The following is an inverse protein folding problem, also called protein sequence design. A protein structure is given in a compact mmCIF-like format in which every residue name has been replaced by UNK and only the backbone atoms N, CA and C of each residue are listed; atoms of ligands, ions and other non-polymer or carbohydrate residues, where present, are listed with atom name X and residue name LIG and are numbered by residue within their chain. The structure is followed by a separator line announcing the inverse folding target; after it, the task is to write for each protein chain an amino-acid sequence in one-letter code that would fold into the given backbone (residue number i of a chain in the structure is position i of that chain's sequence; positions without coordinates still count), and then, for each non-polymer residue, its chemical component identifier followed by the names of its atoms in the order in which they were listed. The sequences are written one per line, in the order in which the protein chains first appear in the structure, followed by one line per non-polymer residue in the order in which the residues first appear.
data_IF_762279983284
#
_entry.id   IF_762279983284
#
_cell.length_a   1.000
_cell.length_b   1.000
_cell.length_c   1.000
_cell.angle_alpha   90.00
_cell.angle_beta   90.00
_cell.angle_gamma   90.00
#
_symmetry.space_group_name_H-M   'P 1'
#
loop_
_entity.id
_entity.type
_entity.pdbx_description
1 polymer ?
#
# COMPACT_ATOMS: atom_id res chain seq x y z
N UNK A 1 -10.74 34.71 -4.97
CA UNK A 1 -9.83 34.34 -3.82
C UNK A 1 -8.36 34.98 -4.15
N UNK A 2 -8.11 35.41 -2.76
CA UNK A 2 -6.85 36.38 -2.70
C UNK A 2 -5.66 35.59 -2.51
N UNK A 3 -4.63 36.12 -3.10
CA UNK A 3 -3.20 35.66 -3.14
C UNK A 3 -2.84 34.52 -1.94
N UNK A 4 -3.02 35.58 -0.55
CA UNK A 4 -2.62 34.89 0.78
C UNK A 4 -3.70 33.86 0.90
N UNK A 5 -4.94 33.50 0.54
CA UNK A 5 -5.73 32.52 0.57
C UNK A 5 -5.13 31.32 -0.17
N UNK A 6 -4.52 31.29 -1.27
CA UNK A 6 -4.64 30.42 -2.17
C UNK A 6 -3.53 29.66 -2.12
N UNK A 7 -2.03 30.66 -1.32
CA UNK A 7 -1.19 30.09 -1.18
C UNK A 7 -1.03 29.19 0.20
N UNK A 8 -2.15 30.17 1.30
CA UNK A 8 -2.21 29.03 2.84
C UNK A 8 -2.91 27.62 2.04
N UNK A 9 -3.49 27.31 1.33
CA UNK A 9 -3.94 26.15 0.50
C UNK A 9 -3.33 25.28 0.23
N UNK A 10 -2.48 26.25 -0.81
CA UNK A 10 -1.27 25.26 -1.53
C UNK A 10 -0.34 24.45 -0.61
N UNK A 11 0.11 25.67 0.45
CA UNK A 11 0.72 25.11 1.44
C UNK A 11 0.11 23.94 2.55
N UNK A 12 -1.23 24.09 2.71
CA UNK A 12 -1.67 23.21 3.68
C UNK A 12 -1.97 21.36 2.55
N UNK A 13 -2.38 21.88 1.28
CA UNK A 13 -2.08 20.23 0.59
C UNK A 13 -0.91 19.45 0.70
N UNK A 14 0.31 20.88 0.29
CA UNK A 14 1.61 19.99 0.53
C UNK A 14 2.34 19.03 1.95
N UNK A 15 1.19 20.10 3.23
CA UNK A 15 1.48 19.26 4.48
C UNK A 15 0.94 17.72 4.28
N UNK A 16 -0.09 18.36 3.68
CA UNK A 16 -1.04 16.78 3.96
C UNK A 16 -0.62 15.78 3.16
N UNK A 17 -0.18 16.11 2.13
CA UNK A 17 0.57 14.98 1.21
C UNK A 17 1.92 14.47 1.52
N UNK A 18 2.60 15.27 2.29
CA UNK A 18 3.86 14.69 3.20
C UNK A 18 3.46 13.99 4.05
N UNK A 19 2.48 13.91 4.70
CA UNK A 19 1.92 13.62 5.97
C UNK A 19 1.37 12.45 5.67
N UNK A 20 0.70 12.10 4.79
CA UNK A 20 0.30 10.99 3.94
C UNK A 20 1.93 9.82 3.45
N UNK A 21 2.79 10.55 2.77
CA UNK A 21 3.95 9.83 2.42
C UNK A 21 4.36 9.33 3.76
N UNK A 22 4.44 10.17 4.81
CA UNK A 22 5.49 9.88 5.77
C UNK A 22 4.44 8.26 6.48
N UNK A 23 2.97 8.39 6.63
CA UNK A 23 2.46 7.42 7.36
C UNK A 23 2.32 6.12 6.07
N UNK A 24 2.48 6.00 4.87
CA UNK A 24 2.55 4.99 4.53
C UNK A 24 4.21 4.13 3.97
N UNK A 25 5.26 5.00 3.86
CA UNK A 25 6.97 4.60 4.29
C UNK A 25 7.01 4.22 6.20
N UNK A 26 6.05 4.65 6.91
CA UNK A 26 5.87 4.02 8.48
C UNK A 26 5.56 2.68 8.27
N UNK A 27 4.30 2.71 7.46
CA UNK A 27 3.34 1.15 7.56
C UNK A 27 3.73 0.33 6.67
N UNK A 28 3.44 -0.76 7.71
CA UNK A 28 4.01 -2.69 7.01
C UNK A 28 2.97 -3.43 6.83
N UNK A 29 2.88 -3.94 6.09
CA UNK A 29 1.40 -4.57 5.49
C UNK A 29 1.90 -6.15 5.47
N UNK A 30 1.33 -6.96 5.34
CA UNK A 30 1.72 -8.53 5.26
C UNK A 30 0.68 -9.18 4.40
N UNK A 31 1.23 -10.11 3.72
CA UNK A 31 0.57 -10.85 2.60
C UNK A 31 1.22 -12.39 3.23
N UNK A 32 0.59 -13.31 2.77
CA UNK A 32 0.60 -14.82 3.45
C UNK A 32 -0.30 -15.82 2.10
N UNK A 33 0.55 -17.29 2.41
CA UNK A 33 0.31 -18.21 1.49
C UNK A 33 0.84 -19.24 2.33
N UNK A 34 -0.37 -20.51 1.37
CA UNK A 34 0.47 -21.92 2.38
C UNK A 34 0.04 -21.89 3.88
N UNK A 35 -1.46 -21.29 4.56
CA UNK A 35 -1.53 -21.25 5.45
C UNK A 35 -0.64 -20.69 6.47
N UNK A 36 0.14 -19.76 6.12
CA UNK A 36 1.23 -18.59 6.74
C UNK A 36 2.78 -19.31 6.14
N UNK A 37 3.01 -20.42 5.64
CA UNK A 37 4.12 -20.87 5.65
C UNK A 37 5.12 -20.30 5.19
N UNK A 38 4.58 -18.59 3.90
CA UNK A 38 5.45 -17.98 3.74
C UNK A 38 4.60 -16.68 3.60
N UNK A 39 5.18 -15.75 3.84
CA UNK A 39 4.69 -14.22 4.49
C UNK A 39 5.83 -13.15 3.79
N UNK A 40 5.47 -12.28 2.95
CA UNK A 40 5.61 -11.65 2.38
C UNK A 40 5.01 -10.05 3.29
N UNK A 41 6.12 -9.28 3.57
CA UNK A 41 6.53 -7.70 4.16
C UNK A 41 6.15 -6.74 2.99
N UNK A 42 5.46 -5.70 2.35
CA UNK A 42 5.47 -4.43 2.03
C UNK A 42 5.20 -3.10 2.98
N UNK A 43 5.76 -1.89 2.17
CA UNK A 43 5.18 -0.79 2.80
C UNK A 43 4.13 0.03 2.54
N UNK A 44 3.55 1.00 3.13
CA UNK A 44 2.61 1.27 2.15
C UNK A 44 2.47 1.88 0.85
N UNK A 45 3.80 2.25 0.45
CA UNK A 45 4.34 2.88 -1.02
C UNK A 45 4.38 0.96 -1.94
N UNK A 46 4.42 0.01 -1.22
CA UNK A 46 4.49 -0.96 -2.59
C UNK A 46 5.92 -1.63 -2.58
N UNK A 47 6.24 -0.97 -1.73
CA UNK A 47 8.45 -2.34 -1.69
C UNK A 47 7.79 -2.86 -0.98
N UNK A 48 8.47 -4.23 -1.52
CA UNK A 48 8.78 -5.28 -0.96
C UNK A 48 10.31 -5.41 0.26
N UNK A 49 9.48 -5.30 1.73
CA UNK A 49 10.68 -5.56 2.83
C UNK A 49 11.38 -6.35 3.09
N UNK A 50 10.64 -8.23 2.57
CA UNK A 50 11.33 -9.00 2.96
C UNK A 50 10.01 -10.22 2.74
N UNK A 51 10.77 -11.23 2.58
CA UNK A 51 9.82 -12.56 2.50
C UNK A 51 10.57 -13.53 3.66
N UNK A 52 9.52 -13.90 4.02
CA UNK A 52 10.00 -14.93 5.41
C UNK A 52 9.03 -16.74 4.99
N UNK A 53 9.99 -17.65 4.98
CA UNK A 53 9.41 -18.88 3.92
C UNK A 53 10.04 -20.09 5.67
N UNK A 54 8.84 -20.18 5.78
CA UNK A 54 9.19 -21.79 6.57
C UNK A 54 9.68 -22.78 6.19
N UNK A 55 10.77 -23.72 6.99
CA UNK A 55 11.08 -24.96 6.13
C UNK A 55 10.35 -26.18 5.47
N UNK A 56 9.56 -26.03 6.53
CA UNK A 56 8.11 -27.13 5.73
C UNK A 56 7.29 -26.59 4.24
N UNK A 57 8.03 -25.57 4.02
CA UNK A 57 7.18 -24.80 2.32
C UNK A 57 8.35 -25.45 1.40
N UNK A 58 9.66 -25.64 2.11
CA UNK A 58 10.79 -25.92 1.26
C UNK A 58 10.53 -27.54 0.61
N UNK A 59 10.71 -27.94 -0.96
CA UNK A 59 10.52 -29.12 -1.22
C UNK A 59 11.36 -29.27 -2.30
N UNK A 60 12.64 -29.50 -2.18
CA UNK A 60 13.50 -29.37 -3.52
C UNK A 60 13.06 -30.47 -4.84
N UNK A 61 12.07 -31.47 -4.32
CA UNK A 61 11.20 -32.07 -5.22
C UNK A 61 9.92 -31.12 -5.85
N UNK A 62 9.61 -29.92 -5.89
CA UNK A 62 8.80 -28.93 -5.96
C UNK A 62 8.62 -27.66 -5.57
N UNK A 63 10.27 -27.16 -6.72
CA UNK A 63 10.32 -25.90 -6.26
C UNK A 63 9.45 -25.16 -7.07
N UNK A 64 8.46 -25.42 -7.89
CA UNK A 64 6.99 -24.76 -8.82
C UNK A 64 6.23 -24.25 -7.66
N UNK A 65 6.07 -25.00 -6.31
CA UNK A 65 5.03 -25.04 -5.70
C UNK A 65 5.37 -23.79 -4.36
N UNK A 66 6.80 -23.71 -3.87
CA UNK A 66 7.52 -22.85 -3.41
C UNK A 66 7.44 -21.25 -4.38
N UNK A 67 7.35 -21.77 -5.30
CA UNK A 67 7.64 -19.73 -6.34
C UNK A 67 6.49 -19.47 -6.29
N UNK A 68 5.35 -20.29 -6.48
CA UNK A 68 3.71 -20.07 -6.53
C UNK A 68 3.66 -19.36 -5.08
N UNK A 69 4.25 -19.78 -3.99
CA UNK A 69 3.68 -19.33 -2.35
C UNK A 69 4.08 -18.52 -2.65
N UNK A 70 5.43 -18.22 -2.92
CA UNK A 70 5.90 -16.30 -2.91
C UNK A 70 5.18 -15.59 -3.35
N UNK A 71 5.03 -15.48 -4.75
CA UNK A 71 3.90 -14.85 -5.57
C UNK A 71 2.98 -14.43 -5.07
N UNK A 72 2.00 -15.61 -4.52
CA UNK A 72 0.77 -15.23 -3.61
C UNK A 72 0.81 -14.43 -2.36
N UNK A 73 1.92 -14.72 -1.83
CA UNK A 73 2.30 -14.04 -0.56
C UNK A 73 2.52 -12.33 -0.92
N UNK A 74 3.34 -11.86 -2.01
CA UNK A 74 3.83 -10.57 -2.19
C UNK A 74 2.70 -9.99 -3.05
N UNK A 75 1.40 -10.88 -3.32
CA UNK A 75 0.56 -10.09 -4.33
C UNK A 75 -0.86 -9.83 -3.09
N UNK A 76 -0.83 -10.51 -2.41
CA UNK A 76 -1.69 -10.21 -1.11
C UNK A 76 -1.27 -9.08 -0.22
N UNK A 77 -0.09 -8.77 -0.18
CA UNK A 77 0.54 -7.63 0.42
C UNK A 77 0.55 -6.63 -0.28
N UNK A 78 1.19 -6.79 -1.66
CA UNK A 78 0.95 -5.63 -2.21
C UNK A 78 -0.24 -5.11 -2.67
N UNK A 79 -1.64 -6.09 -2.96
CA UNK A 79 -3.24 -5.94 -2.53
C UNK A 79 -3.34 -5.13 -1.82
N UNK A 80 -2.72 -4.96 -0.38
CA UNK A 80 -3.21 -4.14 0.94
C UNK A 80 -2.55 -3.21 0.79
N UNK A 81 -1.31 -3.00 0.20
CA UNK A 81 -0.82 -1.61 0.30
C UNK A 81 -1.32 -0.31 -0.83
N UNK A 82 -2.10 -1.12 -2.17
CA UNK A 82 -2.73 -0.41 -3.16
C UNK A 82 -3.86 -0.38 -2.13
N UNK A 83 -4.56 -0.65 -1.50
CA UNK A 83 -5.80 -0.36 -0.99
C UNK A 83 -5.17 0.52 0.30
N UNK A 84 -4.34 0.64 0.53
CA UNK A 84 -3.95 1.67 1.18
C UNK A 84 -3.69 3.08 0.71
N UNK A 85 -2.87 2.86 -0.17
CA UNK A 85 -2.73 4.62 -1.35
C UNK A 85 -4.01 4.57 -1.54
N UNK A 86 -5.17 4.17 -2.09
CA UNK A 86 -6.30 4.56 -2.63
C UNK A 86 -6.88 5.12 -1.81
N UNK A 87 -7.12 4.90 0.09
CA UNK A 87 -7.68 5.12 1.15
C UNK A 87 -7.40 6.71 1.17
N UNK A 88 -5.79 6.70 1.37
CA UNK A 88 -5.03 7.56 1.81
C UNK A 88 -5.19 8.96 0.88
N UNK A 89 -5.43 8.76 -0.38
CA UNK A 89 -5.37 9.65 -1.33
C UNK A 89 -7.04 9.97 -1.46
N UNK A 90 -7.95 9.25 -0.59
CA UNK A 90 -9.42 10.05 -0.87
C UNK A 90 -9.28 10.56 0.67
N UNK A 91 -8.83 10.58 1.30
CA UNK A 91 -9.01 11.30 2.34
C UNK A 91 -8.07 12.77 2.49
N UNK A 92 -7.05 13.04 1.16
CA UNK A 92 -6.96 13.83 0.72
C UNK A 92 -7.68 15.01 -0.21
N UNK A 93 -8.76 13.90 -0.72
CA UNK A 93 -10.00 14.82 -1.48
C UNK A 93 -10.71 15.54 -1.02
N UNK A 94 -11.52 16.91 -1.03
CA UNK A 94 -12.56 17.77 -0.56
C UNK A 94 -13.36 16.57 -0.84
N UNK A 95 -14.25 16.39 0.44
CA UNK A 95 -15.39 15.67 0.25
C UNK A 95 -16.54 15.99 -0.56
N UNK A 96 -16.80 17.27 -0.67
CA UNK A 96 -17.82 17.63 -1.82
C UNK A 96 -16.82 18.64 -2.87
N UNK A 97 -17.04 17.79 -3.99
CA UNK A 97 -15.72 18.28 -5.40
C UNK A 97 -17.29 18.42 -6.23
N UNK A 98 -17.90 19.79 -6.44
CA UNK A 98 -19.07 20.02 -7.51
C UNK A 98 -18.57 19.62 -8.74
N UNK A 99 -19.49 18.88 -9.10
CA UNK A 99 -19.49 18.36 -10.92
C UNK A 99 -18.61 17.44 -10.91
N UNK A 100 -18.29 16.44 -10.31
CA UNK A 100 -17.49 15.30 -10.29
C UNK A 100 -18.18 13.94 -9.79
N UNK A 101 -19.33 14.06 -8.88
CA UNK A 101 -19.54 13.15 -8.46
C UNK A 101 -19.76 11.66 -9.47
N UNK A 102 -20.38 12.29 -10.24
CA UNK A 102 -20.13 10.64 -11.52
C UNK A 102 -19.15 10.26 -12.09
N UNK A 103 -17.93 10.29 -12.05
CA UNK A 103 -16.27 9.92 -11.47
C UNK A 103 -15.92 9.06 -10.77
N UNK A 104 -16.84 8.61 -9.69
CA UNK A 104 -16.46 8.22 -8.30
C UNK A 104 -17.36 6.98 -8.14
#
# INVERSE_FOLDING_TARGET
MDMGKLMSLQKKMMEDAEKMQERLDATTLDGSSGGGMVKASVDGNGHLLGVTIQKEAVDPEDVEMLQDLVVTAVQEALEKAETMRADEQRKLMPANIPGIPGLF
#
